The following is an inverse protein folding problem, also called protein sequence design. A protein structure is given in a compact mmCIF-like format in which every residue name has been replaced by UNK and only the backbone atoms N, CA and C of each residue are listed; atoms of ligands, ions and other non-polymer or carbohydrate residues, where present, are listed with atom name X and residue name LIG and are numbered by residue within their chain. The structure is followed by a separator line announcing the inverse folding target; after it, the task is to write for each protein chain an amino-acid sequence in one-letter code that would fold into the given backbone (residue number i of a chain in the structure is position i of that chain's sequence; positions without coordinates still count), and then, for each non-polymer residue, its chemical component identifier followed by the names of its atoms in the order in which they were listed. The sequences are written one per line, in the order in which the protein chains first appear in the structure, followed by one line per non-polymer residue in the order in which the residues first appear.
data_IF_140839618683
#
_entry.id   IF_140839618683
#
_cell.length_a   1.000
_cell.length_b   1.000
_cell.length_c   1.000
_cell.angle_alpha   90.00
_cell.angle_beta   90.00
_cell.angle_gamma   90.00
#
_symmetry.space_group_name_H-M   'P 1'
#
loop_
_entity.id
_entity.type
_entity.pdbx_description
1 polymer ?
#
# COMPACT_ATOMS: atom_id res chain seq x y z
N UNK A 1 0.09 4.83 -5.63
CA UNK A 1 1.41 4.83 -4.74
C UNK A 1 1.85 3.82 -5.52
N UNK A 2 3.31 3.39 -6.26
CA UNK A 2 3.80 3.03 -6.86
C UNK A 2 3.90 1.45 -6.30
N UNK A 3 4.74 1.89 -4.88
CA UNK A 3 5.15 0.44 -4.22
C UNK A 3 3.66 -0.79 -4.43
N UNK A 4 2.56 -0.30 -4.11
CA UNK A 4 1.46 -0.72 -4.04
C UNK A 4 1.14 -1.42 -5.40
N UNK A 5 1.40 -0.76 -6.25
CA UNK A 5 1.02 -0.91 -7.75
C UNK A 5 2.04 -2.16 -8.26
N UNK A 6 2.87 -2.42 -7.84
CA UNK A 6 4.15 -3.34 -7.91
C UNK A 6 3.93 -4.26 -7.12
N UNK A 7 2.60 -4.63 -5.97
CA UNK A 7 2.62 -5.40 -5.30
C UNK A 7 0.90 -5.97 -5.65
N UNK A 8 0.62 -5.59 -6.90
CA UNK A 8 -0.70 -6.01 -7.13
C UNK A 8 -1.57 -5.67 -6.50
N UNK A 9 -1.62 -4.18 -6.26
CA UNK A 9 -2.72 -3.48 -5.78
C UNK A 9 -3.19 -2.67 -6.81
N UNK A 10 -4.63 -2.59 -6.98
CA UNK A 10 -5.49 -1.91 -8.01
C UNK A 10 -6.29 -0.77 -7.96
N UNK A 11 -6.00 0.97 -8.35
CA UNK A 11 -6.62 1.56 -7.96
C UNK A 11 -8.25 1.33 -8.29
N UNK A 12 -9.34 1.35 -7.21
CA UNK A 12 -10.69 1.04 -7.48
C UNK A 12 -11.55 2.05 -7.36
N UNK A 13 -10.96 3.05 -6.61
CA UNK A 13 -11.92 4.41 -6.03
C UNK A 13 -10.63 5.54 -5.51
N UNK A 14 -11.53 6.72 -6.62
CA UNK A 14 -10.53 7.94 -5.84
C UNK A 14 -11.50 8.45 -5.21
N UNK A 15 -11.44 9.46 -4.80
CA UNK A 15 -12.30 10.34 -3.68
C UNK A 15 -11.81 11.66 -3.10
N UNK A 16 -11.68 12.90 -3.72
CA UNK A 16 -10.72 13.72 -3.01
C UNK A 16 -9.57 13.18 -2.88
N UNK A 17 -8.73 13.75 -1.64
CA UNK A 17 -7.36 13.10 -1.57
C UNK A 17 -7.30 11.77 -1.03
N UNK A 18 -7.83 10.98 -1.17
CA UNK A 18 -8.09 9.63 -0.77
C UNK A 18 -7.97 8.64 -2.03
N UNK A 19 -7.11 7.60 -1.81
CA UNK A 19 -7.39 6.58 -2.72
C UNK A 19 -7.48 4.97 -2.18
N UNK A 20 -8.42 4.30 -2.98
CA UNK A 20 -8.61 3.05 -2.53
C UNK A 20 -8.01 2.12 -3.37
N UNK A 21 -6.97 1.23 -3.07
CA UNK A 21 -6.43 0.49 -3.49
C UNK A 21 -7.22 -0.89 -3.21
N UNK A 22 -7.02 -1.49 -3.80
CA UNK A 22 -7.55 -3.10 -3.37
C UNK A 22 -6.28 -4.26 -4.42
N UNK A 23 -5.93 -5.28 -3.78
CA UNK A 23 -5.59 -6.59 -3.95
C UNK A 23 -6.13 -7.87 -4.36
N UNK A 24 -6.90 -8.45 -4.89
CA UNK A 24 -7.26 -9.98 -5.11
C UNK A 24 -6.52 -10.79 -5.12
N UNK A 25 -6.60 -12.08 -4.28
CA UNK A 25 -5.41 -13.73 -4.26
C UNK A 25 -6.45 -14.29 -3.66
N UNK A 26 -5.83 -15.82 -3.54
CA UNK A 26 -6.55 -16.71 -3.60
C UNK A 26 -7.31 -17.05 -2.25
N UNK A 27 -6.60 -16.12 -1.18
CA UNK A 27 -6.83 -15.92 0.30
C UNK A 27 -7.85 -15.24 0.27
N UNK A 28 -8.36 -14.29 -0.25
CA UNK A 28 -9.21 -13.10 -0.21
C UNK A 28 -8.82 -11.93 -0.62
N UNK A 29 -9.35 -10.51 -0.55
CA UNK A 29 -9.33 -9.76 -0.63
C UNK A 29 -8.90 -8.19 0.38
N UNK A 30 -8.12 -7.52 -0.27
CA UNK A 30 -7.02 -6.50 0.60
C UNK A 30 -7.42 -5.53 -0.03
N UNK A 31 -7.89 -4.34 1.21
CA UNK A 31 -8.68 -2.74 0.90
C UNK A 31 -7.80 -2.24 1.15
N UNK A 32 -6.72 -0.93 0.92
CA UNK A 32 -6.28 -0.09 1.44
C UNK A 32 -6.56 1.35 0.90
N UNK A 33 -7.01 2.58 2.45
CA UNK A 33 -7.19 3.67 1.99
C UNK A 33 -5.88 4.38 2.28
N UNK A 34 -4.96 5.30 1.09
CA UNK A 34 -3.70 6.42 0.99
C UNK A 34 -4.38 7.24 0.72
N UNK A 35 -3.88 8.47 1.43
CA UNK A 35 -4.20 9.76 1.35
C UNK A 35 -2.83 10.07 0.20
N UNK A 36 -3.87 10.78 -0.76
CA UNK A 36 -2.95 11.70 -2.28
C UNK A 36 -2.30 12.54 -1.55
N UNK A 37 -1.34 12.82 -1.14
CA UNK A 37 -0.46 13.72 -0.39
C UNK A 37 0.51 13.99 -1.06
N UNK A 38 1.60 14.84 -1.17
CA UNK A 38 2.85 14.90 -1.95
C UNK A 38 4.05 14.22 -0.49
N UNK A 39 3.47 14.31 0.46
CA UNK A 39 4.46 13.43 1.29
C UNK A 39 3.38 13.04 2.18
N UNK A 40 3.29 12.10 2.29
CA UNK A 40 2.53 11.05 3.64
C UNK A 40 3.56 11.38 4.61
N UNK A 41 2.71 11.64 5.89
CA UNK A 41 3.43 11.29 6.90
C UNK A 41 4.08 10.03 7.33
N UNK A 42 5.05 9.91 8.25
CA UNK A 42 5.77 8.39 8.43
C UNK A 42 4.35 7.87 9.80
N UNK A 43 4.01 8.58 10.65
CA UNK A 43 3.19 7.24 11.08
C UNK A 43 1.92 6.70 10.50
N UNK A 44 1.29 7.42 9.42
CA UNK A 44 0.50 6.68 7.86
C UNK A 44 1.08 5.91 7.45
N UNK A 45 2.46 5.85 6.87
CA UNK A 45 3.11 5.42 5.96
C UNK A 45 3.58 4.28 7.00
N UNK A 46 3.98 4.37 8.12
CA UNK A 46 4.60 3.12 8.39
C UNK A 46 3.11 2.51 8.73
N UNK A 47 1.96 2.64 9.01
CA UNK A 47 0.67 1.67 9.26
C UNK A 47 0.49 1.17 8.00
N UNK A 48 0.64 1.90 6.99
CA UNK A 48 0.22 1.30 5.37
C UNK A 48 1.46 -0.15 5.31
N UNK A 49 2.46 0.31 5.43
CA UNK A 49 3.90 -0.46 5.13
C UNK A 49 3.08 -1.91 6.76
N UNK A 50 2.94 -1.60 7.59
CA UNK A 50 2.32 -2.85 8.03
C UNK A 50 1.44 -3.33 8.40
N UNK A 51 0.34 -2.75 7.18
CA UNK A 51 -0.60 -3.80 6.95
C UNK A 51 -0.27 -4.41 5.49
N UNK A 52 0.38 -4.02 4.79
CA UNK A 52 0.70 -4.45 3.57
C UNK A 52 2.08 -5.87 3.61
N UNK A 53 2.37 -5.48 5.01
CA UNK A 53 3.43 -6.61 5.34
C UNK A 53 2.83 -7.22 5.93
N UNK A 54 1.74 -7.40 6.80
CA UNK A 54 1.11 -8.41 7.31
C UNK A 54 -0.04 -9.21 6.37
N UNK A 55 0.02 -8.81 5.19
CA UNK A 55 -1.07 -9.23 3.98
C UNK A 55 -0.43 -10.09 3.31
N UNK A 56 0.88 -9.38 2.83
CA UNK A 56 1.62 -10.06 1.50
C UNK A 56 2.23 -10.81 2.14
N UNK A 57 2.67 -11.20 3.83
CA UNK A 57 3.80 -12.17 4.35
C UNK A 57 4.93 -11.84 4.07
N UNK A 58 5.20 -10.01 3.68
CA UNK A 58 6.63 -9.96 3.33
C UNK A 58 6.97 -9.24 4.47
N UNK A 59 8.41 -8.83 4.99
CA UNK A 59 8.78 -8.13 6.19
C UNK A 59 8.67 -6.72 5.66
N UNK A 60 8.80 -5.83 6.58
CA UNK A 60 8.83 -4.85 6.76
C UNK A 60 9.95 -4.12 6.07
N UNK A 61 11.02 -4.59 5.99
CA UNK A 61 12.33 -4.06 5.77
C UNK A 61 12.54 -4.30 4.30
N UNK A 62 11.93 -5.65 3.43
CA UNK A 62 11.93 -5.55 2.30
C UNK A 62 11.23 -4.94 1.89
N UNK A 63 9.75 -4.15 1.92
CA UNK A 63 8.69 -3.21 1.95
C UNK A 63 9.60 -2.06 1.55
N UNK A 64 9.98 -1.98 2.68
CA UNK A 64 11.23 -0.05 2.71
C UNK A 64 12.34 -0.20 1.31
N UNK A 65 13.22 -2.01 1.19
CA UNK A 65 14.32 -2.28 0.29
C UNK A 65 13.34 -1.72 -1.11
N UNK A 66 11.93 -2.00 -1.42
CA UNK A 66 11.51 -2.19 -2.54
C UNK A 66 10.91 -0.76 -2.84
N UNK A 67 10.75 0.29 -1.42
CA UNK A 67 10.24 1.62 -1.85
C UNK A 67 11.63 2.53 -2.44
N UNK A 68 12.76 1.93 -1.70
CA UNK A 68 14.04 2.64 -2.03
C UNK A 68 14.15 2.24 -3.97
N UNK A 69 13.83 1.69 -4.60
CA UNK A 69 14.41 1.09 -5.68
C UNK A 69 13.30 1.39 -7.01
N UNK A 70 12.22 2.41 -6.07
CA UNK A 70 11.48 3.10 -6.79
C UNK A 70 11.44 4.43 -7.46
#
# INVERSE_FOLDING_TARGET
MKLLSNLGYEIVRQRGSHVRLRKTAPAGEHNITVPQHKEVAKGTLNDILAKVSIWNAISKNDLVELLKKL
#
